data_IF_601555495975
#
_entry.id   IF_601555495975
#
_cell.length_a   1.000
_cell.length_b   1.000
_cell.length_c   1.000
_cell.angle_alpha   90.00
_cell.angle_beta   90.00
_cell.angle_gamma   90.00
#
_symmetry.space_group_name_H-M   'P 1'
#
loop_
_entity.id
_entity.type
_entity.pdbx_description
1 polymer ?
#
# COMPACT_ATOMS: atom_id res chain seq x y z
N UNK A 1 -27.68 6.82 -2.04
CA UNK A 1 -27.34 6.13 -2.40
C UNK A 1 -26.08 6.21 -3.35
N UNK A 2 -24.40 6.56 -2.51
CA UNK A 2 -23.63 6.34 -3.27
C UNK A 2 -22.99 4.47 -3.23
N UNK A 3 -22.99 3.67 -3.84
CA UNK A 3 -22.74 2.82 -3.57
C UNK A 3 -20.92 2.30 -4.90
N UNK A 4 -20.24 1.89 -3.69
CA UNK A 4 -18.93 1.49 -4.40
C UNK A 4 -18.86 0.69 -5.10
N UNK A 5 -18.43 0.73 -6.47
CA UNK A 5 -18.78 -0.46 -7.29
C UNK A 5 -17.55 -1.43 -7.05
N UNK A 6 -16.64 -1.61 -6.11
CA UNK A 6 -15.71 -2.18 -5.59
C UNK A 6 -15.88 -3.39 -4.24
N UNK A 7 -16.69 -2.39 -3.45
CA UNK A 7 -17.71 -3.57 -2.22
C UNK A 7 -18.78 -3.13 -2.21
N UNK A 8 -19.78 -3.45 -2.71
CA UNK A 8 -21.41 -3.46 -2.83
C UNK A 8 -21.85 -2.88 -1.58
N UNK A 9 -21.49 -3.54 -0.82
CA UNK A 9 -22.20 -3.68 0.87
C UNK A 9 -21.56 -2.44 1.71
N UNK A 10 -20.96 -1.35 1.11
CA UNK A 10 -20.44 0.10 2.00
C UNK A 10 -20.96 1.07 0.80
N UNK A 11 -21.87 1.28 0.85
CA UNK A 11 -22.93 2.35 0.23
C UNK A 11 -23.17 3.51 1.65
N UNK A 12 -22.95 4.91 1.23
CA UNK A 12 -23.83 6.03 2.31
C UNK A 12 -24.58 7.09 1.50
N UNK A 13 -25.35 7.09 1.70
CA UNK A 13 -26.30 8.42 1.83
C UNK A 13 -25.77 10.22 2.06
N UNK A 14 -24.42 10.30 2.83
CA UNK A 14 -23.97 11.69 3.10
C UNK A 14 -23.37 11.81 1.80
N UNK A 15 -23.19 12.95 1.92
CA UNK A 15 -22.39 14.10 0.86
C UNK A 15 -21.25 13.89 1.61
N UNK A 16 -20.32 13.25 0.86
CA UNK A 16 -18.82 13.50 1.17
C UNK A 16 -18.43 14.80 0.76
N UNK A 17 -18.71 16.11 1.41
CA UNK A 17 -17.88 17.35 1.07
C UNK A 17 -16.67 17.00 1.13
N UNK A 18 -16.22 17.46 0.08
CA UNK A 18 -14.38 18.09 0.38
C UNK A 18 -14.08 16.75 -0.32
N UNK A 19 -14.35 15.52 -0.53
CA UNK A 19 -13.60 14.47 -0.96
C UNK A 19 -13.17 13.75 -2.28
N UNK A 20 -12.24 14.69 -2.84
CA UNK A 20 -11.36 13.89 -4.00
C UNK A 20 -12.17 13.57 -5.22
N UNK A 21 -12.32 14.23 -6.20
CA UNK A 21 -12.49 14.06 -7.85
C UNK A 21 -11.96 12.86 -8.25
N UNK A 22 -11.14 11.97 -7.48
CA UNK A 22 -10.56 11.18 -8.08
C UNK A 22 -12.05 9.56 -7.61
N UNK A 23 -12.40 9.56 -5.94
CA UNK A 23 -13.28 9.02 -5.57
C UNK A 23 -14.24 8.82 -6.40
N UNK A 24 -15.10 10.59 -6.76
CA UNK A 24 -16.08 10.55 -7.20
C UNK A 24 -16.03 9.99 -8.96
N UNK A 25 -14.98 10.79 -9.52
CA UNK A 25 -14.43 9.88 -11.06
C UNK A 25 -15.02 8.40 -11.16
N UNK A 26 -13.97 7.16 -10.16
CA UNK A 26 -14.07 6.26 -10.17
C UNK A 26 -15.42 5.19 -9.36
N UNK A 27 -15.96 6.28 -8.78
CA UNK A 27 -17.21 5.56 -8.01
C UNK A 27 -16.97 4.80 -6.90
N UNK A 28 -15.46 4.82 -6.05
CA UNK A 28 -15.27 4.25 -4.93
C UNK A 28 -15.81 4.62 -3.74
N UNK A 29 -15.75 3.90 -2.91
CA UNK A 29 -15.45 4.48 -1.44
C UNK A 29 -13.84 5.12 -0.79
N UNK A 30 -13.71 5.43 0.39
CA UNK A 30 -12.05 6.07 0.37
C UNK A 30 -11.27 4.74 0.83
N UNK A 31 -12.12 3.86 1.27
CA UNK A 31 -11.03 2.34 1.49
C UNK A 31 -10.66 1.91 -0.08
N UNK A 32 -11.61 1.86 -0.94
CA UNK A 32 -11.37 1.39 -1.85
C UNK A 32 -10.54 2.03 -2.97
N UNK A 33 -11.04 3.75 -3.04
CA UNK A 33 -9.60 4.75 -3.36
C UNK A 33 -7.97 4.53 -2.94
N UNK A 34 -7.97 4.51 -1.31
CA UNK A 34 -6.60 3.95 -0.75
C UNK A 34 -6.12 3.02 -1.23
N UNK A 35 -6.96 1.64 -1.69
CA UNK A 35 -6.07 0.40 -2.40
C UNK A 35 -6.13 1.07 -3.54
N UNK A 36 -6.58 1.42 -4.46
CA UNK A 36 -6.47 2.19 -5.66
C UNK A 36 -5.14 2.91 -5.80
N UNK A 37 -5.13 3.51 -4.89
CA UNK A 37 -3.58 4.35 -4.52
C UNK A 37 -2.72 3.45 -4.56
N UNK A 38 -2.66 2.46 -3.77
CA UNK A 38 -1.59 1.38 -3.08
C UNK A 38 -1.45 0.46 -4.94
N UNK A 39 -2.20 0.57 -5.21
CA UNK A 39 -2.17 -0.98 -6.51
C UNK A 39 -1.92 0.55 -7.63
N UNK A 40 -1.18 1.77 -8.14
CA UNK A 40 -1.31 2.59 -8.67
C UNK A 40 0.39 2.73 -8.49
N UNK A 41 1.39 2.29 -7.27
CA UNK A 41 2.25 1.73 -6.96
C UNK A 41 3.27 0.75 -7.96
N UNK A 42 2.12 -0.43 -8.04
CA UNK A 42 2.89 -0.89 -8.90
C UNK A 42 2.84 -0.87 -10.01
N UNK A 43 2.54 0.14 -10.65
CA UNK A 43 2.48 0.71 -12.41
C UNK A 43 3.86 1.62 -12.13
N UNK A 44 4.26 1.91 -11.44
CA UNK A 44 5.49 2.86 -11.18
C UNK A 44 6.77 2.14 -10.77
N UNK A 45 6.80 0.47 -10.91
CA UNK A 45 7.88 0.14 -10.13
C UNK A 45 8.22 -0.14 -8.64
N UNK A 46 7.27 -0.47 -8.16
CA UNK A 46 6.53 -0.55 -6.56
C UNK A 46 7.59 -0.19 -5.90
N UNK A 47 7.21 2.00 -6.44
CA UNK A 47 7.30 2.99 -5.71
C UNK A 47 6.85 4.20 -5.33
N UNK A 48 6.19 4.59 -4.65
CA UNK A 48 5.25 5.98 -4.68
C UNK A 48 5.93 7.12 -5.07
N UNK A 49 5.82 8.18 -5.10
CA UNK A 49 5.89 9.70 -6.14
C UNK A 49 7.30 9.93 -5.61
N UNK A 50 7.76 9.89 -4.41
CA UNK A 50 8.91 10.57 -3.42
C UNK A 50 10.18 9.13 -3.55
N UNK A 51 9.51 7.77 -4.10
CA UNK A 51 10.71 6.29 -4.49
C UNK A 51 11.03 5.90 -2.90
N UNK A 52 9.86 6.01 -2.29
CA UNK A 52 9.67 5.13 -1.21
C UNK A 52 8.89 3.67 -1.65
N UNK A 53 9.57 2.59 -1.23
CA UNK A 53 9.66 1.17 -1.69
C UNK A 53 8.16 0.71 -1.21
N UNK A 54 7.11 0.37 -1.70
CA UNK A 54 5.99 -1.01 -1.84
C UNK A 54 6.39 -1.92 -1.33
N UNK A 55 6.09 -2.55 -0.73
CA UNK A 55 6.50 -4.08 -0.38
C UNK A 55 4.86 -4.65 0.12
N UNK A 56 4.38 -5.56 -0.45
CA UNK A 56 3.89 -6.75 -0.28
C UNK A 56 4.15 -7.86 -0.24
N UNK A 57 3.77 -8.23 1.42
CA UNK A 57 4.19 -9.17 2.47
C UNK A 57 3.56 -9.92 2.67
N UNK A 58 3.19 -10.98 2.69
CA UNK A 58 1.98 -12.07 3.35
C UNK A 58 0.51 -11.34 3.35
N UNK A 59 0.50 -10.93 1.64
CA UNK A 59 -0.74 -10.02 2.17
C UNK A 59 -0.98 -8.73 2.82
N UNK A 60 0.21 -7.87 3.26
CA UNK A 60 0.11 -6.56 4.08
C UNK A 60 0.95 -6.17 3.33
N UNK A 61 0.42 -4.91 2.84
CA UNK A 61 1.12 -3.36 2.47
C UNK A 61 1.83 -2.74 3.12
N UNK A 62 3.31 -2.40 2.93
CA UNK A 62 4.39 -1.61 3.46
C UNK A 62 4.46 -0.73 2.67
N UNK A 63 5.19 0.42 3.31
CA UNK A 63 6.32 1.49 2.41
C UNK A 63 7.55 1.41 3.22
N UNK A 64 8.48 1.59 2.42
CA UNK A 64 10.40 1.74 3.61
C UNK A 64 9.79 3.20 3.22
N UNK A 65 10.65 3.86 4.10
CA UNK A 65 11.26 5.53 4.15
C UNK A 65 12.46 5.65 4.85
N UNK A 66 12.62 7.02 4.54
CA UNK A 66 13.80 7.34 5.07
C UNK A 66 13.65 8.54 6.20
N UNK A 67 14.21 9.17 6.62
CA UNK A 67 14.64 10.24 7.29
C UNK A 67 14.17 11.49 6.95
N UNK A 68 14.76 11.37 5.62
CA UNK A 68 14.94 12.51 4.76
C UNK A 68 13.59 12.65 3.54
N UNK A 69 12.80 11.68 3.14
CA UNK A 69 11.67 11.07 2.93
C UNK A 69 10.55 11.99 3.72
N UNK A 70 10.59 11.65 5.13
CA UNK A 70 9.94 12.13 6.00
C UNK A 70 8.52 10.99 6.05
N UNK A 71 7.46 10.66 7.23
CA UNK A 71 6.65 9.80 7.00
C UNK A 71 6.04 9.89 5.93
N UNK A 72 5.75 8.14 5.40
CA UNK A 72 4.43 8.99 3.92
C UNK A 72 3.20 9.26 4.51
N UNK A 73 3.11 9.61 3.34
CA UNK A 73 1.51 10.87 3.17
C UNK A 73 -0.04 9.79 3.68
N UNK A 74 0.37 8.51 3.77
CA UNK A 74 -1.02 7.71 3.48
C UNK A 74 -1.10 7.32 5.10
N UNK A 75 -2.07 6.45 5.55
CA UNK A 75 -2.79 5.99 6.80
C UNK A 75 -2.07 4.61 6.85
N UNK A 76 -1.20 4.55 8.09
CA UNK A 76 -0.46 2.97 8.49
C UNK A 76 0.32 3.83 9.80
N UNK A 77 0.97 2.36 9.93
CA UNK A 77 1.47 2.35 11.64
C UNK A 77 3.09 2.60 11.12
N UNK A 78 3.89 2.92 11.77
CA UNK A 78 5.89 3.12 11.72
C UNK A 78 6.07 1.62 12.86
N UNK A 79 6.67 0.56 12.24
CA UNK A 79 6.99 -0.21 12.76
C UNK A 79 8.55 0.47 13.73
N UNK A 80 8.78 -0.24 14.53
CA UNK A 80 10.20 0.19 15.32
C UNK A 80 11.59 -0.27 15.19
N UNK A 81 11.30 -1.29 15.02
CA UNK A 81 12.68 -2.86 13.94
C UNK A 81 12.94 -2.27 12.29
N UNK A 82 13.96 -2.68 12.84
CA UNK A 82 15.21 -2.73 11.47
C UNK A 82 14.86 -4.07 10.44
N UNK A 83 13.72 -3.49 9.38
CA UNK A 83 13.72 -4.49 8.65
C UNK A 83 14.18 -5.04 7.80
N UNK A 84 14.43 -6.62 7.70
CA UNK A 84 15.37 -7.10 6.49
C UNK A 84 14.34 -7.80 5.34
N UNK A 85 14.37 -7.43 4.30
CA UNK A 85 13.88 -8.25 3.09
C UNK A 85 14.23 -8.64 1.88
N UNK A 86 13.63 -9.32 1.26
CA UNK A 86 14.15 -10.02 -0.36
C UNK A 86 13.44 -9.76 -0.86
N UNK A 87 13.64 -9.18 -2.53
CA UNK A 87 12.43 -9.19 -3.36
C UNK A 87 12.16 -10.17 -4.34
N UNK A 88 11.01 -10.44 -4.16
CA UNK A 88 11.10 -11.62 -5.06
C UNK A 88 11.27 -12.36 -6.71
N UNK A 89 11.32 -10.79 -7.32
CA UNK A 89 11.79 -10.49 -8.74
C UNK A 89 13.32 -10.41 -8.48
N UNK A 90 14.29 -9.97 -7.36
CA UNK A 90 15.81 -9.98 -7.46
C UNK A 90 16.47 -11.27 -7.75
N UNK A 91 16.91 -11.59 -8.62
CA UNK A 91 17.42 -12.75 -8.93
C UNK A 91 18.49 -13.93 -8.01
N UNK A 92 19.51 -12.34 -7.51
CA UNK A 92 20.47 -12.27 -6.60
C UNK A 92 20.23 -13.20 -5.05
N UNK A 93 18.78 -12.62 -4.70
CA UNK A 93 18.38 -13.05 -3.37
C UNK A 93 18.68 -12.17 -2.25
N UNK A 94 19.36 -10.71 -2.83
CA UNK A 94 19.71 -9.86 -2.44
C UNK A 94 19.26 -9.54 -0.22
N UNK A 95 19.31 -9.49 0.53
CA UNK A 95 18.92 -9.36 1.68
C UNK A 95 18.83 -7.65 2.14
N UNK A 96 17.74 -7.08 1.64
CA UNK A 96 17.46 -5.23 1.75
C UNK A 96 17.40 -5.08 3.64
N UNK A 97 18.17 -3.88 3.70
CA UNK A 97 17.60 -3.28 5.16
C UNK A 97 16.84 -2.20 4.75
N UNK A 98 16.05 -1.95 6.00
CA UNK A 98 15.43 -0.70 5.87
C UNK A 98 15.36 -0.13 7.53
N UNK A 99 15.79 0.87 7.86
CA UNK A 99 14.87 1.32 9.46
C UNK A 99 13.53 1.74 10.08
N UNK A 100 12.90 2.18 8.97
CA UNK A 100 11.66 2.50 8.75
C UNK A 100 10.88 2.04 7.70
N UNK A 101 9.18 1.17 7.93
CA UNK A 101 8.82 0.74 7.60
C UNK A 101 7.31 1.19 7.85
N UNK A 102 6.20 1.31 7.26
CA UNK A 102 5.16 1.49 7.39
C UNK A 102 4.18 0.55 6.84
N UNK A 103 3.14 0.08 8.09
CA UNK A 103 2.42 -0.48 7.30
C UNK A 103 1.09 0.11 7.34
N UNK A 104 0.79 -0.14 5.74
CA UNK A 104 -0.14 0.62 5.54
C UNK A 104 -1.58 -0.23 5.63
N UNK A 105 -2.01 -2.02 5.96
CA UNK A 105 -2.89 -2.42 6.26
C UNK A 105 -2.40 -3.97 5.78
N UNK A 106 -3.93 -4.82 5.61
CA UNK A 106 -4.11 -6.10 5.25
C UNK A 106 -4.85 -5.58 3.70
N UNK A 107 -3.93 -6.24 2.62
CA UNK A 107 -5.16 -6.03 1.46
C UNK A 107 -6.09 -6.88 1.33
N UNK A 108 -7.10 -6.20 1.00
CA UNK A 108 -8.25 -6.85 0.72
C UNK A 108 -8.71 -8.22 0.18
N UNK A 109 -9.83 -9.05 -0.02
CA UNK A 109 -9.42 -10.01 -0.93
C UNK A 109 -9.51 -9.40 -2.41
N UNK A 110 -10.47 -8.28 -2.42
CA UNK A 110 -10.77 -7.69 -4.06
C UNK A 110 -9.70 -7.20 -5.02
N UNK A 111 -8.80 -6.85 -3.71
CA UNK A 111 -7.32 -6.40 -5.03
C UNK A 111 -6.19 -7.68 -4.56
N UNK A 112 -6.75 -8.71 -4.25
CA UNK A 112 -5.52 -9.53 -3.55
C UNK A 112 -4.87 -10.26 -5.04
N UNK A 113 -5.34 -10.51 -6.13
CA UNK A 113 -5.25 -11.09 -7.23
C UNK A 113 -4.01 -10.16 -8.35
N UNK A 114 -5.10 -9.04 -7.66
CA UNK A 114 -3.98 -7.90 -8.44
C UNK A 114 -2.52 -6.77 -7.70
N UNK A 115 -2.39 -7.43 -6.64
CA UNK A 115 -1.72 -6.99 -5.31
C UNK A 115 -0.99 -8.03 -5.17
N UNK A 116 -0.29 -9.20 -6.07
CA UNK A 116 0.51 -10.16 -5.14
C UNK A 116 1.79 -9.63 -3.93
N UNK A 117 2.03 -10.27 -3.55
CA UNK A 117 3.14 -10.65 -2.73
C UNK A 117 4.51 -10.47 -3.85
N UNK A 118 5.43 -9.15 -3.31
CA UNK A 118 6.53 -9.28 -4.24
C UNK A 118 8.04 -9.16 -3.49
N UNK A 119 7.75 -9.30 -2.22
CA UNK A 119 8.94 -9.70 -0.98
C UNK A 119 8.70 -10.75 -0.10
N UNK A 120 9.76 -10.72 0.84
CA UNK A 120 9.19 -11.64 2.12
C UNK A 120 10.39 -10.67 3.10
N UNK A 121 9.93 -11.15 4.14
CA UNK A 121 11.01 -10.64 5.03
C UNK A 121 11.91 -11.81 5.50
N UNK A 122 13.27 -11.48 5.86
CA UNK A 122 14.27 -11.88 5.87
C UNK A 122 14.45 -12.43 7.30
N UNK A 123 15.13 -13.37 7.87
CA UNK A 123 15.50 -13.84 9.13
C UNK A 123 16.40 -12.52 9.89
N UNK A 124 16.39 -12.53 10.78
CA UNK A 124 17.29 -11.47 12.46
C UNK A 124 19.04 -12.14 11.49
N UNK A 125 19.39 -11.11 11.49
CA UNK A 125 21.33 -11.30 11.56
C UNK A 125 21.69 -12.28 12.17
#
# INVERSE_FOLDING_TARGET
MFQCKLCPNKGTDRQIRGVGARMAAYRVCSSCDFWLTCLGYMMLGDQDPDGRRALRIDGRHYLTWTDEQGFPPEIGYAGAEVCRYVLLDDPTGAVRVSHRIWLMGTIPDAFRDRMPDNAVFAPAA
#
